data_IF_849893461468
#
_entry.id   IF_849893461468
#
_cell.length_a   1.000
_cell.length_b   1.000
_cell.length_c   1.000
_cell.angle_alpha   90.00
_cell.angle_beta   90.00
_cell.angle_gamma   90.00
#
_symmetry.space_group_name_H-M   'P 1'
#
loop_
_entity.id
_entity.type
_entity.pdbx_description
1 polymer ?
#
# COMPACT_ATOMS: atom_id res chain seq x y z
N UNK A 1 -0.42 -19.28 3.76
CA UNK A 1 -0.18 -18.03 2.39
C UNK A 1 1.01 -17.10 3.46
N UNK A 2 2.10 -17.39 2.40
CA UNK A 2 3.10 -16.56 3.22
C UNK A 2 3.48 -14.86 3.06
N UNK A 3 2.73 -14.75 1.67
CA UNK A 3 2.07 -13.26 1.30
C UNK A 3 1.33 -13.09 2.09
N UNK A 4 0.27 -13.12 1.98
CA UNK A 4 -0.36 -12.89 2.93
C UNK A 4 -0.31 -12.09 4.41
N UNK A 5 0.40 -13.55 4.48
CA UNK A 5 1.14 -13.14 6.57
C UNK A 5 1.93 -12.19 6.52
N UNK A 6 2.68 -11.54 5.28
CA UNK A 6 3.04 -11.06 5.54
C UNK A 6 2.85 -9.66 5.38
N UNK A 7 1.75 -9.34 4.45
CA UNK A 7 0.17 -8.40 4.43
C UNK A 7 0.09 -7.78 5.60
N UNK A 8 -0.37 -9.05 6.45
CA UNK A 8 -1.33 -8.78 7.75
C UNK A 8 -0.25 -8.02 9.06
N UNK A 9 0.96 -8.71 8.78
CA UNK A 9 2.02 -8.02 9.81
C UNK A 9 2.66 -6.33 9.42
N UNK A 10 2.69 -6.45 8.19
CA UNK A 10 2.74 -4.99 7.92
C UNK A 10 1.58 -4.16 7.97
N UNK A 11 0.77 -4.34 8.22
CA UNK A 11 -0.83 -3.79 8.25
C UNK A 11 -0.91 -3.55 9.77
N UNK A 12 -0.58 -4.67 10.35
CA UNK A 12 -0.45 -4.09 12.24
C UNK A 12 0.99 -3.24 12.32
N UNK A 13 1.77 -3.46 11.58
CA UNK A 13 2.36 -2.02 11.65
C UNK A 13 2.10 -1.41 11.40
N UNK A 14 1.55 -0.74 10.04
CA UNK A 14 1.01 0.57 10.28
C UNK A 14 0.56 0.92 10.83
N UNK A 15 -0.71 0.74 11.52
CA UNK A 15 -1.40 0.88 12.82
C UNK A 15 -0.51 2.09 13.55
N UNK A 16 0.37 1.66 13.52
CA UNK A 16 1.27 2.82 14.53
C UNK A 16 1.48 4.26 14.29
N UNK A 17 1.23 3.99 12.89
CA UNK A 17 1.22 5.66 12.37
C UNK A 17 0.14 7.16 13.07
N UNK A 18 -0.98 5.98 13.91
CA UNK A 18 -1.70 7.02 14.52
C UNK A 18 -1.31 7.23 15.77
N UNK A 19 0.04 6.74 16.24
CA UNK A 19 0.43 7.12 17.51
C UNK A 19 1.64 8.28 17.60
N UNK A 20 1.31 8.80 16.57
CA UNK A 20 2.35 9.82 15.86
C UNK A 20 1.44 11.03 15.30
N UNK A 21 1.91 12.14 15.97
CA UNK A 21 1.32 14.14 15.45
C UNK A 21 2.34 14.74 15.33
N UNK A 22 1.88 15.53 14.27
CA UNK A 22 2.70 17.01 13.93
C UNK A 22 3.11 17.71 15.10
N UNK A 23 4.17 18.32 15.19
CA UNK A 23 5.35 17.96 14.13
C UNK A 23 6.11 17.02 13.75
N UNK A 24 6.61 16.59 12.66
CA UNK A 24 7.26 15.29 12.69
C UNK A 24 8.66 15.50 12.35
N UNK A 25 9.55 15.00 12.65
CA UNK A 25 11.06 14.96 13.13
C UNK A 25 11.25 14.34 11.24
N UNK A 26 12.59 14.10 10.66
CA UNK A 26 12.86 13.74 9.82
C UNK A 26 12.96 12.20 9.95
N UNK A 27 13.46 11.76 10.66
CA UNK A 27 13.36 10.52 11.05
C UNK A 27 11.82 9.69 11.18
N UNK A 28 10.77 10.00 11.59
CA UNK A 28 9.52 9.83 11.91
C UNK A 28 8.86 9.78 10.57
N UNK A 29 8.84 11.12 9.55
CA UNK A 29 8.21 11.34 8.49
C UNK A 29 9.19 10.28 7.73
N UNK A 30 10.38 9.67 7.61
CA UNK A 30 10.45 8.69 7.22
C UNK A 30 10.37 7.31 7.36
N UNK A 31 10.22 6.83 8.87
CA UNK A 31 9.89 5.88 9.46
C UNK A 31 7.95 5.70 8.94
N UNK A 32 7.35 6.48 8.75
CA UNK A 32 6.12 6.69 8.99
C UNK A 32 5.37 6.10 7.20
N UNK A 33 6.30 7.22 6.65
CA UNK A 33 6.34 6.75 4.71
C UNK A 33 6.71 5.57 4.70
N UNK A 34 7.84 4.78 5.44
CA UNK A 34 7.80 3.18 5.15
C UNK A 34 7.06 2.41 5.77
N UNK A 35 6.24 2.86 6.56
CA UNK A 35 4.99 1.99 6.82
C UNK A 35 4.27 1.65 6.05
N UNK A 36 3.55 2.64 5.61
CA UNK A 36 2.86 2.84 4.37
C UNK A 36 3.62 1.95 2.90
N UNK A 37 4.84 2.35 2.72
CA UNK A 37 5.23 1.41 1.42
C UNK A 37 5.05 -0.09 1.82
N UNK A 38 5.69 -0.27 3.18
CA UNK A 38 5.63 -2.01 3.28
C UNK A 38 4.55 -2.42 3.52
N UNK A 39 3.19 -1.92 3.76
CA UNK A 39 1.94 -2.11 3.77
C UNK A 39 1.40 -2.44 2.31
N UNK A 40 1.49 -1.55 1.53
CA UNK A 40 1.07 -1.39 0.61
C UNK A 40 1.95 -2.72 -0.53
N UNK A 41 2.91 -2.86 -0.47
CA UNK A 41 3.94 -3.30 -1.47
C UNK A 41 3.63 -5.19 -0.68
N UNK A 42 3.35 -5.06 0.27
CA UNK A 42 2.52 -6.67 0.55
C UNK A 42 1.34 -6.61 0.48
N UNK A 43 0.42 -5.66 0.17
CA UNK A 43 -1.06 -6.27 0.34
C UNK A 43 -1.12 -6.28 -1.63
N UNK A 44 -0.40 -5.42 -2.52
CA UNK A 44 -0.69 -6.29 -4.08
C UNK A 44 0.15 -7.59 -4.11
N UNK A 45 1.37 -7.84 -3.11
CA UNK A 45 2.30 -9.60 -3.68
C UNK A 45 1.10 -10.42 -3.28
N UNK A 46 0.07 -10.40 -2.11
CA UNK A 46 -1.30 -10.73 -1.60
C UNK A 46 -1.55 -10.77 -2.43
N UNK A 47 -2.62 -10.36 -2.95
CA UNK A 47 -3.86 -10.31 -3.87
C UNK A 47 -3.04 -10.88 -5.66
N UNK A 48 -1.41 -10.69 -5.89
CA UNK A 48 -1.52 -11.42 -7.23
C UNK A 48 -1.06 -12.77 -6.41
N UNK A 49 -0.87 -13.44 -5.32
CA UNK A 49 -0.65 -14.75 -4.52
C UNK A 49 -2.59 -15.54 -4.71
N UNK A 50 -2.81 -14.84 -4.67
CA UNK A 50 -4.62 -14.98 -4.25
C UNK A 50 -5.02 -15.54 -5.94
N UNK A 51 -4.77 -14.06 -6.67
CA UNK A 51 -5.29 -13.98 -7.97
C UNK A 51 -4.64 -15.37 -8.69
N UNK A 52 -3.86 -15.80 -8.67
CA UNK A 52 -2.78 -17.17 -9.15
C UNK A 52 -3.47 -17.92 -8.77
N UNK A 53 -3.93 -18.41 -7.69
CA UNK A 53 -4.47 -19.97 -7.05
C UNK A 53 -5.68 -20.03 -7.14
N UNK A 54 -6.19 -18.75 -7.78
CA UNK A 54 -7.57 -18.77 -8.54
C UNK A 54 -7.86 -18.95 -9.67
N UNK A 55 -7.01 -19.14 -10.63
CA UNK A 55 -6.85 -19.07 -11.97
C UNK A 55 -6.53 -18.11 -12.50
N UNK A 56 -6.13 -17.35 -12.18
CA UNK A 56 -6.24 -15.67 -12.90
C UNK A 56 -4.63 -15.45 -13.45
N UNK A 57 -4.31 -16.52 -14.33
CA UNK A 57 -2.80 -16.68 -15.32
C UNK A 57 -2.58 -15.44 -15.39
N UNK A 58 -2.96 -14.64 -15.61
CA UNK A 58 -2.52 -12.87 -16.46
C UNK A 58 -1.70 -12.18 -15.11
N UNK A 59 -2.38 -12.96 -13.74
CA UNK A 59 -1.72 -12.04 -12.53
C UNK A 59 -0.04 -12.53 -12.53
N UNK A 60 -0.04 -13.76 -13.11
CA UNK A 60 1.64 -13.84 -12.96
C UNK A 60 2.76 -12.88 -13.95
N UNK A 61 2.60 -11.94 -13.99
CA UNK A 61 3.48 -10.86 -15.27
C UNK A 61 2.44 -9.70 -14.90
N UNK A 62 1.43 -9.13 -14.08
CA UNK A 62 1.36 -8.31 -14.13
C UNK A 62 1.67 -7.28 -13.34
N UNK A 63 1.79 -6.20 -13.30
CA UNK A 63 1.99 -4.41 -12.34
C UNK A 63 1.10 -4.18 -11.69
N UNK A 64 1.50 -3.88 -10.45
CA UNK A 64 0.99 -3.38 -9.84
C UNK A 64 -0.57 -3.15 -10.17
N UNK A 65 -1.05 -2.23 -11.35
CA UNK A 65 -1.85 -1.59 -11.41
C UNK A 65 -2.93 -2.42 -11.76
N UNK A 66 -2.17 -3.33 -12.75
CA UNK A 66 -2.77 -4.82 -13.45
C UNK A 66 -3.32 -5.69 -12.85
N UNK A 67 -2.91 -5.64 -11.25
CA UNK A 67 -2.92 -6.75 -10.23
C UNK A 67 -4.08 -5.94 -9.81
N UNK A 68 -4.18 -4.78 -9.37
CA UNK A 68 -5.42 -4.02 -8.47
C UNK A 68 -6.53 -4.20 -9.23
N UNK A 69 -6.74 -3.92 -11.01
CA UNK A 69 -7.50 -4.19 -11.55
C UNK A 69 -7.89 -5.26 -11.70
N UNK A 70 -7.50 -6.51 -11.91
CA UNK A 70 -7.84 -7.45 -11.47
C UNK A 70 -8.43 -7.97 -10.92
N UNK A 71 -8.27 -7.62 -9.16
CA UNK A 71 -8.68 -7.93 -8.45
C UNK A 71 -9.76 -7.21 -8.12
N UNK A 72 -9.97 -6.26 -8.50
CA UNK A 72 -11.96 -5.40 -8.73
C UNK A 72 -12.36 -6.48 -9.31
N UNK A 73 -12.22 -6.83 -10.47
CA UNK A 73 -12.74 -7.50 -11.42
C UNK A 73 -13.44 -8.69 -10.98
N UNK A 74 -12.87 -9.56 -9.87
CA UNK A 74 -12.93 -10.72 -9.13
C UNK A 74 -13.30 -10.66 -8.06
N UNK A 75 -13.74 -9.21 -8.17
CA UNK A 75 -14.59 -8.73 -6.74
C UNK A 75 -13.79 -9.19 -5.37
N UNK A 76 -12.45 -9.22 -5.09
CA UNK A 76 -11.51 -9.09 -4.41
C UNK A 76 -11.69 -7.86 -3.22
N UNK A 77 -11.22 -7.08 -4.29
CA UNK A 77 -11.67 -5.61 -3.68
C UNK A 77 -13.08 -4.72 -4.41
N UNK A 78 -13.28 -3.88 -3.47
CA UNK A 78 -14.66 -3.88 -3.88
C UNK A 78 -14.23 -1.47 -4.17
N UNK A 79 -13.27 -1.36 -3.58
CA UNK A 79 -12.95 -0.11 -4.56
C UNK A 79 -11.56 0.68 -4.95
N UNK A 80 -11.87 0.53 -6.47
CA UNK A 80 -10.53 0.28 -6.98
C UNK A 80 -9.84 2.07 -7.51
N UNK A 81 -10.86 3.16 -6.91
CA UNK A 81 -9.89 4.48 -7.06
C UNK A 81 -9.11 4.37 -5.91
N UNK A 82 -9.57 3.88 -4.57
CA UNK A 82 -8.66 3.95 -3.47
C UNK A 82 -7.28 3.34 -3.92
N UNK A 83 -7.22 2.04 -3.95
CA UNK A 83 -6.39 1.24 -4.34
C UNK A 83 -5.59 2.09 -5.54
N UNK A 84 -6.07 2.72 -6.56
CA UNK A 84 -5.34 3.10 -7.55
C UNK A 84 -4.96 4.43 -7.00
N UNK A 85 -5.37 5.14 -6.42
CA UNK A 85 -5.04 6.66 -5.32
C UNK A 85 -3.77 5.77 -4.45
N UNK A 86 -3.94 4.96 -3.29
CA UNK A 86 -2.60 4.51 -2.73
C UNK A 86 -1.50 3.95 -3.90
N UNK A 87 -1.68 3.06 -5.05
CA UNK A 87 -0.64 3.17 -5.85
C UNK A 87 -0.02 4.44 -5.85
N UNK A 88 -0.67 5.33 -6.42
CA UNK A 88 -0.28 7.53 -6.81
C UNK A 88 0.67 7.50 -5.72
N UNK A 89 0.69 7.49 -4.72
CA UNK A 89 1.13 7.27 -3.30
C UNK A 89 2.37 6.43 -2.89
N UNK A 90 2.08 5.20 -3.13
CA UNK A 90 3.34 4.65 -3.46
C UNK A 90 4.51 5.22 -4.58
N UNK A 91 3.88 5.71 -5.19
CA UNK A 91 4.84 5.95 -6.66
C UNK A 91 5.97 7.35 -5.79
N UNK A 92 4.86 8.08 -5.50
CA UNK A 92 5.68 9.19 -5.02
C UNK A 92 6.25 9.05 -3.61
N UNK A 93 6.73 8.07 -3.19
CA UNK A 93 7.71 7.69 -2.12
C UNK A 93 9.51 8.12 -2.51
N UNK A 94 9.25 7.84 -3.61
CA UNK A 94 10.62 8.22 -4.69
C UNK A 94 10.98 9.45 -3.86
N UNK A 95 9.74 10.57 -3.85
CA UNK A 95 10.35 11.90 -4.10
C UNK A 95 9.80 12.43 -2.11
N UNK A 96 9.90 11.73 -1.43
CA UNK A 96 9.59 11.86 0.12
C UNK A 96 10.53 12.53 0.60
N UNK A 97 11.60 12.35 0.06
CA UNK A 97 12.76 13.35 0.44
C UNK A 97 12.05 14.39 0.86
N UNK A 98 11.16 15.10 0.03
CA UNK A 98 10.93 16.34 0.01
C UNK A 98 9.30 16.74 1.18
N UNK A 99 9.98 17.22 2.29
CA UNK A 99 9.16 17.56 3.55
C UNK A 99 7.21 16.99 2.72
N UNK A 100 6.85 18.22 1.89
CA UNK A 100 5.37 18.14 1.77
C UNK A 100 5.12 16.65 1.04
N UNK A 101 6.31 16.27 0.25
CA UNK A 101 5.48 14.91 -0.57
C UNK A 101 5.32 13.64 0.77
N UNK A 102 5.86 14.06 1.76
CA UNK A 102 6.34 12.87 2.80
C UNK A 102 4.60 13.42 3.81
N UNK A 103 4.63 14.85 3.85
CA UNK A 103 3.36 14.94 4.93
C UNK A 103 1.95 15.00 3.89
N UNK A 104 2.19 14.57 2.77
CA UNK A 104 0.92 14.10 1.63
C UNK A 104 0.62 12.82 1.89
N UNK A 105 1.40 11.82 1.88
CA UNK A 105 1.15 10.76 2.00
C UNK A 105 0.79 9.88 3.47
N UNK A 106 1.62 10.73 4.42
CA UNK A 106 1.08 10.56 5.60
C UNK A 106 -0.64 10.61 5.47
N UNK A 107 -0.94 11.71 5.52
CA UNK A 107 -2.12 12.45 5.89
C UNK A 107 -3.55 11.74 4.74
N UNK A 108 -2.48 11.04 3.06
CA UNK A 108 -3.82 9.87 2.51
C UNK A 108 -3.77 8.69 3.52
N UNK A 109 -2.81 8.45 4.25
CA UNK A 109 -2.60 7.19 4.90
C UNK A 109 -3.53 7.28 5.69
N UNK A 110 -3.79 8.32 6.83
CA UNK A 110 -4.17 8.24 8.02
C UNK A 110 -6.00 8.77 7.39
N UNK A 111 -6.46 9.14 6.61
CA UNK A 111 -7.56 10.09 6.33
C UNK A 111 -8.30 8.48 5.21
N UNK A 112 -7.50 8.44 4.55
CA UNK A 112 -7.97 7.02 3.25
C UNK A 112 -7.63 6.05 3.46
N UNK A 113 -6.64 5.17 3.93
CA UNK A 113 -6.34 4.36 3.59
C UNK A 113 -6.14 3.29 4.51
#
# INVERSE_FOLDING_TARGET
MKKYENFCNAFNNLKDIYDYEEPFGNVELTGLVGLFEACFEQSWKAMKELLEQSGYDSAQTGSPRHIIKTAYQATMIDDEELWLAALVSRNNVAHAYNKDVALDIIYDTKEKY
#
